data_IF_611880412413
#
_entry.id   IF_611880412413
#
_cell.length_a   1.000
_cell.length_b   1.000
_cell.length_c   1.000
_cell.angle_alpha   90.00
_cell.angle_beta   90.00
_cell.angle_gamma   90.00
#
_symmetry.space_group_name_H-M   'P 1'
#
loop_
_entity.id
_entity.type
_entity.pdbx_description
1 polymer ?
#
# COMPACT_ATOMS: atom_id res chain seq x y z
N UNK A 1 2.17 -5.44 14.54
CA UNK A 1 1.69 -5.00 13.36
C UNK A 1 1.97 -3.54 14.07
N UNK A 2 2.70 -2.28 12.77
CA UNK A 2 2.28 -0.79 13.05
C UNK A 2 1.37 -0.63 12.01
N UNK A 3 0.36 0.31 12.47
CA UNK A 3 -0.07 0.96 11.71
C UNK A 3 -0.02 2.61 11.58
N UNK A 4 0.64 3.19 10.20
CA UNK A 4 0.76 4.59 10.19
C UNK A 4 -0.56 4.89 9.07
N UNK A 5 -1.31 6.33 9.89
CA UNK A 5 -2.00 6.81 9.06
C UNK A 5 -1.16 8.51 8.64
N UNK A 6 -1.65 8.85 7.10
CA UNK A 6 -0.98 9.84 6.40
C UNK A 6 -2.45 10.48 5.58
N UNK A 7 -2.86 11.68 5.47
CA UNK A 7 -3.13 12.04 4.36
C UNK A 7 -2.70 12.25 3.02
N UNK A 8 -2.71 12.21 1.57
CA UNK A 8 -2.41 12.48 0.49
C UNK A 8 -3.32 13.20 -0.48
N UNK A 9 -2.56 14.17 -0.98
CA UNK A 9 -3.49 14.82 -2.37
C UNK A 9 -3.91 14.16 -3.66
N UNK A 10 -2.74 13.78 -4.63
CA UNK A 10 -2.19 13.16 -5.59
C UNK A 10 -1.45 11.76 -5.83
N UNK A 11 -0.94 11.50 -6.92
CA UNK A 11 0.36 10.51 -7.14
C UNK A 11 0.85 8.83 -6.04
N UNK A 12 -0.95 8.78 -5.33
CA UNK A 12 -0.35 7.79 -4.74
C UNK A 12 -0.76 6.41 -5.62
N UNK A 13 -1.12 6.70 -6.66
CA UNK A 13 -1.85 5.41 -8.09
C UNK A 13 -0.34 4.89 -8.40
N UNK A 14 0.06 6.15 -8.98
CA UNK A 14 1.62 5.51 -9.59
C UNK A 14 3.02 5.33 -8.38
N UNK A 15 2.65 5.69 -7.30
CA UNK A 15 3.83 5.60 -6.06
C UNK A 15 3.53 3.84 -6.04
N UNK A 16 1.98 3.26 -5.84
CA UNK A 16 1.93 2.06 -5.51
C UNK A 16 2.46 1.01 -6.72
N UNK A 17 2.24 1.72 -8.10
CA UNK A 17 2.51 1.00 -8.97
C UNK A 17 4.08 0.74 -9.45
N UNK A 18 4.39 1.90 -9.85
CA UNK A 18 5.70 2.06 -10.57
C UNK A 18 6.89 2.73 -9.21
N UNK A 19 6.32 3.01 -7.78
CA UNK A 19 7.08 4.08 -6.75
C UNK A 19 8.78 3.60 -6.68
N UNK A 20 9.59 4.26 -7.68
CA UNK A 20 10.83 4.33 -7.48
C UNK A 20 11.63 5.14 -6.15
N UNK A 21 12.10 4.30 -5.11
CA UNK A 21 12.65 4.74 -4.07
C UNK A 21 14.25 4.95 -4.25
N UNK A 22 14.60 6.62 -4.53
CA UNK A 22 15.66 6.96 -4.88
C UNK A 22 16.69 6.44 -4.18
N UNK A 23 17.44 5.50 -5.49
CA UNK A 23 18.74 4.85 -4.65
C UNK A 23 18.68 3.17 -4.68
N UNK A 24 17.23 2.91 -5.71
CA UNK A 24 17.24 1.48 -6.15
C UNK A 24 17.61 1.15 -7.47
N UNK A 25 18.00 0.32 -7.83
CA UNK A 25 18.81 -0.18 -9.06
C UNK A 25 17.58 -1.05 -9.97
N UNK A 26 16.89 -1.39 -9.07
CA UNK A 26 15.12 -1.94 -9.83
C UNK A 26 13.88 -1.03 -9.00
N UNK A 27 12.68 -1.20 -10.21
CA UNK A 27 11.61 -0.58 -9.73
C UNK A 27 10.88 -1.33 -9.18
N UNK A 28 9.75 -1.42 -8.41
CA UNK A 28 8.64 -1.95 -7.87
C UNK A 28 8.43 -3.44 -7.91
N UNK A 29 7.92 -3.13 -9.44
CA UNK A 29 7.50 -4.45 -9.77
C UNK A 29 8.32 -5.48 -10.18
N UNK A 30 9.38 -5.01 -10.71
CA UNK A 30 11.02 -5.68 -10.43
C UNK A 30 11.35 -6.59 -8.93
N UNK A 31 10.60 -6.20 -7.86
CA UNK A 31 11.26 -6.15 -7.08
C UNK A 31 10.31 -6.87 -5.57
N UNK A 32 9.48 -7.12 -6.46
CA UNK A 32 7.95 -6.83 -5.33
C UNK A 32 7.00 -7.82 -6.70
N UNK A 33 5.79 -8.74 -5.84
CA UNK A 33 4.14 -9.08 -6.07
C UNK A 33 3.95 -8.22 -5.63
N UNK A 34 2.97 -7.28 -6.11
CA UNK A 34 1.57 -7.15 -5.75
C UNK A 34 0.71 -7.67 -5.99
N UNK A 35 -0.15 -8.06 -4.69
CA UNK A 35 -1.21 -8.96 -4.31
C UNK A 35 -2.60 -7.55 -4.52
N UNK A 36 -3.03 -7.40 -4.79
CA UNK A 36 -4.56 -6.74 -4.93
C UNK A 36 -5.15 -7.67 -3.22
N UNK A 37 -5.86 -6.98 -2.77
CA UNK A 37 -6.76 -7.23 -1.30
C UNK A 37 -7.73 -7.21 -1.35
N UNK A 38 -7.92 -5.57 -1.80
CA UNK A 38 -9.45 -5.15 -1.81
C UNK A 38 -9.45 -3.91 -3.01
N UNK A 39 -10.74 -4.08 -3.48
CA UNK A 39 -10.93 -3.06 -4.04
C UNK A 39 -10.20 -2.94 -5.93
N UNK A 40 -10.44 -1.68 -6.21
CA UNK A 40 -9.84 -1.12 -7.77
C UNK A 40 -9.11 -0.03 -7.74
N UNK A 41 -7.71 -0.22 -8.53
CA UNK A 41 -6.81 1.11 -8.56
C UNK A 41 -7.35 2.27 -9.72
N UNK A 42 -7.65 2.10 -10.48
CA UNK A 42 -7.84 2.87 -11.32
C UNK A 42 -9.30 3.36 -11.24
N UNK A 43 -10.48 2.83 -10.09
CA UNK A 43 -11.60 3.37 -10.07
C UNK A 43 -11.22 4.36 -8.73
N UNK A 44 -9.88 4.26 -7.91
CA UNK A 44 -9.39 4.42 -6.81
C UNK A 44 -8.80 6.27 -7.40
N UNK A 45 -8.00 6.06 -8.35
CA UNK A 45 -7.76 7.28 -8.76
C UNK A 45 -8.48 7.97 -9.68
N UNK A 46 -9.65 7.33 -10.42
CA UNK A 46 -10.84 8.50 -10.36
C UNK A 46 -11.35 9.00 -9.61
N UNK A 47 -11.71 8.50 -8.54
CA UNK A 47 -12.54 8.93 -7.46
C UNK A 47 -11.61 10.20 -7.04
N UNK A 48 -10.10 10.00 -6.49
CA UNK A 48 -9.42 10.61 -6.46
C UNK A 48 -9.20 12.46 -6.89
N UNK A 49 -9.15 12.02 -8.42
CA UNK A 49 -8.90 12.82 -9.21
C UNK A 49 -10.16 13.83 -9.54
N UNK A 50 -11.39 13.12 -9.34
CA UNK A 50 -12.47 13.83 -9.43
C UNK A 50 -12.41 14.82 -8.48
N UNK A 51 -12.18 14.57 -7.20
CA UNK A 51 -11.82 15.88 -6.22
C UNK A 51 -11.31 16.69 -6.45
N UNK A 52 -11.57 18.23 -6.51
CA UNK A 52 -11.38 19.77 -6.75
C UNK A 52 -10.30 19.79 -5.84
N UNK A 53 -9.18 19.82 -6.30
CA UNK A 53 -7.55 20.47 -5.66
C UNK A 53 -7.71 21.65 -5.42
N UNK A 54 -7.93 22.18 -4.09
CA UNK A 54 -7.74 23.34 -3.17
C UNK A 54 -6.51 23.54 -2.43
N UNK A 55 -5.66 22.33 -2.50
CA UNK A 55 -4.64 22.16 -1.81
C UNK A 55 -4.74 21.30 -0.51
N UNK A 56 -5.42 20.69 0.09
CA UNK A 56 -5.96 19.85 0.95
C UNK A 56 -5.58 18.04 0.47
N UNK A 57 -5.81 17.77 1.54
CA UNK A 57 -5.30 15.81 1.32
C UNK A 57 -6.94 15.70 1.15
N UNK A 58 -6.92 15.03 -0.06
CA UNK A 58 -8.04 14.54 -0.92
C UNK A 58 -8.27 12.73 -0.95
N UNK A 59 -7.33 12.27 -0.13
CA UNK A 59 -7.27 11.18 0.54
C UNK A 59 -6.17 10.48 2.07
N UNK A 60 -7.10 9.18 2.44
CA UNK A 60 -6.06 8.49 3.51
C UNK A 60 -5.66 7.38 3.04
N UNK A 61 -3.89 7.77 3.64
CA UNK A 61 -2.87 6.82 3.18
C UNK A 61 -2.61 6.43 4.79
N UNK A 62 -3.09 4.77 4.30
CA UNK A 62 -2.63 3.94 6.04
C UNK A 62 -2.00 2.69 4.97
N UNK A 63 -0.58 2.52 6.23
CA UNK A 63 0.56 1.67 6.13
C UNK A 63 0.33 0.76 7.28
N UNK A 64 -0.21 -0.80 7.34
CA UNK A 64 0.26 -1.54 7.35
C UNK A 64 1.67 -2.11 7.84
N UNK A 65 2.52 -2.12 8.57
CA UNK A 65 3.64 -3.05 8.65
C UNK A 65 3.34 -4.26 9.79
N UNK A 66 4.47 -5.17 9.29
CA UNK A 66 4.15 -6.57 9.98
C UNK A 66 5.04 -6.83 10.44
N UNK A 67 5.50 -7.54 11.76
CA UNK A 67 6.81 -7.78 12.28
C UNK A 67 7.44 -9.18 11.81
N UNK A 68 6.45 -9.94 11.26
CA UNK A 68 6.09 -11.01 10.79
C UNK A 68 6.85 -11.43 9.96
N UNK A 69 7.71 -12.46 9.08
CA UNK A 69 8.75 -12.46 7.65
C UNK A 69 7.81 -12.77 6.43
N UNK A 70 7.14 -13.70 7.23
CA UNK A 70 5.72 -13.69 6.06
C UNK A 70 4.63 -14.19 6.51
N UNK A 71 3.39 -13.82 5.56
CA UNK A 71 2.64 -14.40 5.97
C UNK A 71 1.59 -14.82 4.94
N UNK A 72 0.50 -15.47 4.91
CA UNK A 72 0.09 -16.44 3.74
C UNK A 72 -1.36 -14.94 3.17
N UNK A 73 -1.18 -14.93 1.93
CA UNK A 73 -1.54 -14.29 1.41
C UNK A 73 -3.66 -14.08 1.83
N UNK A 74 -3.94 -15.34 2.70
CA UNK A 74 -5.26 -15.43 3.02
C UNK A 74 -5.36 -15.14 4.30
N UNK A 75 -4.27 -14.68 5.02
CA UNK A 75 -4.53 -13.82 6.22
C UNK A 75 -4.09 -12.51 6.54
N UNK A 76 -3.33 -11.51 5.22
CA UNK A 76 -3.52 -10.65 4.74
C UNK A 76 -5.00 -10.79 4.30
N UNK A 77 -5.90 -10.86 3.60
CA UNK A 77 -6.94 -10.55 3.18
C UNK A 77 -7.63 -10.53 4.30
N UNK A 78 -7.62 -11.45 5.08
CA UNK A 78 -8.40 -11.46 6.79
C UNK A 78 -8.22 -10.71 7.24
N UNK A 79 -6.66 -10.11 7.13
CA UNK A 79 -6.42 -8.59 8.25
C UNK A 79 -7.13 -7.39 7.76
N UNK A 80 -6.87 -7.44 6.52
CA UNK A 80 -7.57 -6.18 5.57
C UNK A 80 -8.86 -6.06 5.66
N UNK A 81 -10.16 -6.83 5.43
CA UNK A 81 -11.12 -7.24 5.35
C UNK A 81 -11.65 -6.78 7.00
N UNK A 82 -11.00 -7.33 7.97
CA UNK A 82 -10.80 -6.90 9.69
C UNK A 82 -10.85 -5.66 9.67
N UNK A 83 -9.85 -4.83 9.36
CA UNK A 83 -9.54 -3.43 9.28
C UNK A 83 -10.67 -2.43 8.49
N UNK A 84 -10.89 -2.97 7.33
CA UNK A 84 -11.95 -2.32 6.70
C UNK A 84 -13.32 -2.59 7.17
N UNK A 85 -13.79 -3.46 7.87
CA UNK A 85 -14.88 -3.56 8.75
C UNK A 85 -14.86 -2.03 10.25
N UNK A 86 -13.85 -2.39 10.55
CA UNK A 86 -13.66 -1.85 11.97
C UNK A 86 -13.44 0.06 11.30
N UNK A 87 -12.30 0.32 10.62
CA UNK A 87 -12.44 1.68 9.81
C UNK A 87 -13.81 2.37 9.27
N UNK A 88 -14.37 1.39 8.50
CA UNK A 88 -15.53 1.73 7.81
C UNK A 88 -16.90 1.41 8.61
N UNK A 89 -16.84 1.32 9.82
CA UNK A 89 -17.86 0.52 10.61
C UNK A 89 -19.11 1.39 10.83
N UNK A 90 -18.69 2.82 10.89
CA UNK A 90 -20.53 4.11 10.29
C UNK A 90 -20.30 4.48 9.31
N UNK A 91 -20.02 3.73 7.97
CA UNK A 91 -20.38 4.16 6.45
C UNK A 91 -20.96 3.36 5.77
N UNK A 92 -21.79 3.31 5.07
CA UNK A 92 -22.29 2.49 3.91
C UNK A 92 -21.22 1.90 2.85
N UNK A 93 -21.66 1.35 2.27
CA UNK A 93 -20.65 0.68 1.31
C UNK A 93 -20.36 1.85 -0.02
N UNK A 94 -21.64 2.06 -0.24
CA UNK A 94 -21.58 3.50 -1.42
C UNK A 94 -20.81 5.01 -1.01
N UNK A 95 -20.36 4.88 0.36
CA UNK A 95 -20.25 6.41 1.10
C UNK A 95 -18.83 6.13 0.74
N UNK A 96 -18.00 5.84 0.98
CA UNK A 96 -16.77 5.19 0.73
C UNK A 96 -15.90 4.74 -0.55
N UNK A 97 -14.56 5.03 -1.23
CA UNK A 97 -13.62 4.22 -2.02
C UNK A 97 -12.45 3.70 -1.17
N UNK A 98 -12.49 2.27 -1.19
CA UNK A 98 -11.36 1.62 -0.74
C UNK A 98 -10.42 0.53 -1.90
N UNK A 99 -9.31 0.80 -1.29
CA UNK A 99 -8.34 0.16 -2.51
C UNK A 99 -7.48 -0.25 -1.17
N UNK A 100 -6.70 -1.32 -1.45
CA UNK A 100 -5.48 -2.04 -0.69
C UNK A 100 -4.81 -3.44 -1.37
N UNK A 101 -3.39 -3.12 -1.38
CA UNK A 101 -2.72 -4.18 -1.82
C UNK A 101 -1.67 -4.57 -0.56
N UNK A 102 -0.82 -5.33 -1.02
CA UNK A 102 0.28 -5.71 -0.63
C UNK A 102 1.60 -5.83 -1.47
N UNK A 103 2.74 -5.79 -0.85
CA UNK A 103 3.96 -5.82 -1.66
C UNK A 103 4.78 -6.82 -1.18
N UNK A 104 4.12 -8.27 -1.75
CA UNK A 104 5.19 -9.57 -1.15
C UNK A 104 6.90 -9.57 -2.07
N UNK A 105 8.06 -9.41 -1.50
CA UNK A 105 9.10 -9.24 -2.06
C UNK A 105 10.04 -10.94 -2.68
N UNK A 106 9.74 -10.34 -3.85
CA UNK A 106 10.25 -11.91 -4.79
C UNK A 106 11.83 -11.84 -4.59
N UNK A 107 12.56 -11.10 -4.41
CA UNK A 107 14.02 -10.97 -3.32
C UNK A 107 13.48 -10.58 -1.89
N UNK A 108 14.41 -11.80 -1.66
CA UNK A 108 13.89 -11.62 0.19
C UNK A 108 15.29 -11.04 0.96
N UNK A 109 16.48 -11.11 0.24
CA UNK A 109 17.78 -10.41 0.58
C UNK A 109 18.04 -9.37 -0.50
N UNK A 110 18.07 -8.23 0.11
CA UNK A 110 18.83 -7.23 -1.18
C UNK A 110 20.28 -6.50 -0.31
N UNK A 111 21.35 -5.93 -0.41
CA UNK A 111 22.39 -5.15 -0.24
C UNK A 111 21.27 -3.55 0.59
N UNK A 112 21.80 -3.13 1.31
CA UNK A 112 21.28 -1.96 1.94
C UNK A 112 22.24 -1.15 0.87
N UNK A 113 21.41 0.15 0.37
CA UNK A 113 22.19 1.07 -0.19
C UNK A 113 23.01 1.78 0.97
N UNK A 114 23.19 2.04 1.59
CA UNK A 114 24.10 3.14 2.36
C UNK A 114 25.28 2.04 3.19
N UNK A 115 24.61 0.82 3.58
CA UNK A 115 25.97 -0.16 4.39
C UNK A 115 26.55 -1.03 3.27
N UNK A 116 26.06 -1.44 2.48
CA UNK A 116 26.16 -2.91 1.80
C UNK A 116 25.90 -3.73 1.65
N UNK A 117 25.20 -4.31 3.41
CA UNK A 117 24.80 -5.34 4.03
C UNK A 117 23.78 -6.19 3.85
N UNK A 118 23.85 -7.08 3.75
CA UNK A 118 22.63 -7.80 3.51
C UNK A 118 21.29 -7.68 4.32
N UNK A 119 20.21 -6.88 3.77
CA UNK A 119 18.68 -6.69 4.96
C UNK A 119 17.86 -7.28 4.24
N UNK A 120 17.11 -8.20 5.18
CA UNK A 120 16.12 -9.00 4.72
C UNK A 120 14.77 -7.80 4.09
N UNK A 121 14.38 -8.43 3.47
CA UNK A 121 12.76 -7.50 2.93
C UNK A 121 11.41 -8.21 3.51
N UNK A 122 10.87 -7.54 4.54
CA UNK A 122 9.23 -7.66 4.58
C UNK A 122 8.20 -7.75 3.87
N UNK A 123 7.20 -8.11 4.34
CA UNK A 123 5.53 -7.71 3.55
C UNK A 123 5.46 -6.31 4.14
#
# INVERSE_FOLDING_TARGET
MLIRVSGGNSGVCEYLEKGYKQGREYTRDEIDNRLVLDGDLALTESVIDAIPDNGQERYLHITLSFFEDELPEAKLHDIVQEFKSLLMGAYHEDEFNFYAEAHLPKIKQMPDHKTGNMIERKP
#
